data_IF_625244989786
#
_entry.id   IF_625244989786
#
_cell.length_a   1.000
_cell.length_b   1.000
_cell.length_c   1.000
_cell.angle_alpha   90.00
_cell.angle_beta   90.00
_cell.angle_gamma   90.00
#
_symmetry.space_group_name_H-M   'P 1'
#
loop_
_entity.id
_entity.type
_entity.pdbx_description
1 polymer ?
#
# COMPACT_ATOMS: atom_id res chain seq x y z
N UNK A 1 -1.98 -18.05 5.19
CA UNK A 1 -3.20 -18.07 5.68
C UNK A 1 -3.49 -19.21 6.92
N UNK A 2 -2.99 -19.34 8.59
CA UNK A 2 -3.13 -20.19 9.02
C UNK A 2 -4.29 -20.89 8.98
N UNK A 3 -4.58 -22.15 8.59
CA UNK A 3 -6.00 -22.62 8.60
C UNK A 3 -7.03 -22.92 10.53
N UNK A 4 -7.86 -21.51 9.91
CA UNK A 4 -8.52 -21.65 11.40
C UNK A 4 -9.65 -22.27 11.30
N UNK A 5 -10.11 -23.45 10.00
CA UNK A 5 -11.30 -23.59 10.08
C UNK A 5 -11.77 -24.60 11.06
N UNK A 6 -10.97 -25.44 11.72
CA UNK A 6 -11.41 -26.49 12.97
C UNK A 6 -11.72 -25.25 13.89
N UNK A 7 -11.18 -24.34 14.34
CA UNK A 7 -11.59 -23.18 15.31
C UNK A 7 -12.84 -23.15 15.16
N UNK A 8 -13.17 -22.64 13.67
CA UNK A 8 -14.74 -21.75 13.36
C UNK A 8 -15.45 -22.62 13.61
N UNK A 9 -15.66 -24.02 13.11
CA UNK A 9 -16.19 -25.23 12.93
C UNK A 9 -16.49 -25.43 14.50
N UNK A 10 -15.62 -25.01 15.81
CA UNK A 10 -15.89 -25.99 16.77
C UNK A 10 -16.22 -23.94 17.98
N UNK A 11 -17.19 -23.37 17.17
CA UNK A 11 -17.96 -21.99 17.65
C UNK A 11 -16.71 -20.95 18.12
N UNK A 12 -15.37 -21.58 18.49
CA UNK A 12 -14.26 -20.42 19.09
C UNK A 12 -14.10 -19.08 18.39
N UNK A 13 -14.82 -18.39 17.59
CA UNK A 13 -14.60 -17.45 17.00
C UNK A 13 -13.98 -16.12 17.56
N UNK A 14 -14.05 -15.74 18.82
CA UNK A 14 -13.68 -15.06 19.35
C UNK A 14 -11.90 -14.84 19.77
N UNK A 15 -11.33 -16.22 19.71
CA UNK A 15 -10.08 -16.54 19.67
C UNK A 15 -9.18 -16.93 18.02
N UNK A 16 -10.33 -17.05 17.43
CA UNK A 16 -9.97 -16.35 16.24
C UNK A 16 -9.62 -14.48 15.32
N UNK A 17 -10.75 -14.49 16.18
CA UNK A 17 -10.73 -12.60 15.79
C UNK A 17 -9.86 -12.19 16.86
N UNK A 18 -9.07 -12.68 17.91
CA UNK A 18 -7.77 -12.09 18.70
C UNK A 18 -6.85 -12.24 17.88
N UNK A 19 -6.76 -13.64 17.40
CA UNK A 19 -5.37 -13.91 16.70
C UNK A 19 -5.00 -12.92 14.81
N UNK A 20 -6.51 -12.84 14.62
CA UNK A 20 -6.32 -11.92 13.02
C UNK A 20 -6.30 -10.77 13.80
N UNK A 21 -7.05 -9.89 14.89
CA UNK A 21 -6.22 -8.43 15.54
C UNK A 21 -4.62 -8.33 16.38
N UNK A 22 -4.37 -9.13 16.33
CA UNK A 22 -2.79 -9.78 16.62
C UNK A 22 -1.93 -8.98 15.68
N UNK A 23 -2.75 -9.37 14.56
CA UNK A 23 -2.09 -9.53 13.18
C UNK A 23 -2.29 -8.24 12.22
N UNK A 24 -3.36 -7.84 12.95
CA UNK A 24 -4.09 -6.43 11.60
C UNK A 24 -2.73 -5.76 10.74
N UNK A 25 -2.02 -5.34 11.74
CA UNK A 25 -1.24 -3.73 11.64
C UNK A 25 -0.04 -4.58 10.42
N UNK A 26 -0.01 -6.16 10.37
CA UNK A 26 0.27 -6.43 9.27
C UNK A 26 0.00 -6.38 7.80
N UNK A 27 -1.11 -6.81 7.73
CA UNK A 27 -2.58 -6.36 6.90
C UNK A 27 -2.47 -4.87 6.23
N UNK A 28 -2.69 -4.03 7.49
CA UNK A 28 -3.03 -2.66 6.74
C UNK A 28 -2.11 -1.92 6.33
N UNK A 29 -1.34 -2.04 6.39
CA UNK A 29 -0.21 -1.54 5.47
C UNK A 29 -0.16 -1.66 3.96
N UNK A 30 -0.70 -2.68 3.35
CA UNK A 30 -1.24 -3.37 1.78
C UNK A 30 -2.51 -2.16 2.03
N UNK A 31 -3.31 -2.33 2.75
CA UNK A 31 -4.72 -2.32 2.79
C UNK A 31 -4.39 -0.31 2.42
N UNK A 32 -3.94 0.45 3.55
CA UNK A 32 -3.69 1.83 3.52
C UNK A 32 -3.02 2.40 2.25
N UNK A 33 -1.81 1.54 1.55
CA UNK A 33 -1.17 1.72 0.14
C UNK A 33 -2.15 1.74 -0.85
N UNK A 34 -3.59 0.48 -0.78
CA UNK A 34 -4.03 0.87 -2.03
C UNK A 34 -5.17 1.88 -1.90
N UNK A 35 -5.53 2.52 -0.61
CA UNK A 35 -6.50 3.21 -0.29
C UNK A 35 -5.51 4.92 -0.82
N UNK A 36 -4.39 5.12 -0.68
CA UNK A 36 -3.79 5.67 -1.21
C UNK A 36 -3.52 6.04 -2.62
N UNK A 37 -3.77 4.81 -3.48
CA UNK A 37 -3.47 4.71 -4.58
C UNK A 37 -5.18 5.23 -5.69
N UNK A 38 -6.14 4.38 -4.88
CA UNK A 38 -7.24 4.96 -5.08
C UNK A 38 -7.84 6.46 -5.02
N UNK A 39 -7.53 7.24 -3.99
CA UNK A 39 -7.52 8.64 -4.07
C UNK A 39 -6.36 9.53 -4.60
N UNK A 40 -5.32 9.42 -5.31
CA UNK A 40 -4.70 9.65 -6.56
C UNK A 40 -5.11 9.68 -7.63
N UNK A 41 -5.70 8.64 -8.12
CA UNK A 41 -6.67 8.30 -9.31
C UNK A 41 -7.82 9.42 -9.06
N UNK A 42 -8.48 9.54 -7.74
CA UNK A 42 -9.52 10.23 -7.70
C UNK A 42 -9.08 12.20 -7.92
N UNK A 43 -8.17 12.42 -7.44
CA UNK A 43 -7.62 13.36 -7.60
C UNK A 43 -6.87 13.70 -9.02
N UNK A 44 -6.93 12.63 -9.54
CA UNK A 44 -5.71 12.78 -10.92
C UNK A 44 -7.01 12.80 -11.95
N UNK A 45 -8.01 12.73 -11.68
CA UNK A 45 -9.21 12.64 -12.60
C UNK A 45 -10.32 14.25 -12.65
N UNK A 46 -9.90 14.36 -10.82
CA UNK A 46 -9.96 16.15 -10.81
C UNK A 46 -9.07 17.46 -11.23
N UNK A 47 -7.96 16.77 -12.18
CA UNK A 47 -6.81 17.74 -12.06
C UNK A 47 -6.40 18.40 -10.46
N UNK A 48 -6.24 17.62 -9.84
CA UNK A 48 -5.52 18.31 -8.52
C UNK A 48 -4.23 18.54 -8.38
N UNK A 49 -3.74 17.51 -8.85
CA UNK A 49 -2.09 16.66 -8.84
C UNK A 49 -1.36 18.03 -9.77
N UNK A 50 -0.05 18.46 -9.45
CA UNK A 50 0.45 19.19 -10.35
C UNK A 50 0.97 18.10 -11.55
N UNK A 51 0.56 16.86 -11.79
CA UNK A 51 0.46 16.23 -13.54
C UNK A 51 -0.13 15.77 -13.38
N UNK A 52 -1.01 15.05 -14.74
CA UNK A 52 -2.02 14.28 -14.59
C UNK A 52 -1.26 12.80 -14.89
N UNK A 53 -1.17 11.72 -14.37
CA UNK A 53 -0.57 10.62 -14.40
C UNK A 53 -1.37 9.46 -15.04
N UNK A 54 -0.48 8.67 -15.78
CA UNK A 54 -1.07 7.82 -17.12
C UNK A 54 -0.82 6.08 -16.23
N UNK A 55 0.08 6.46 -15.33
CA UNK A 55 0.55 5.02 -14.78
C UNK A 55 0.76 5.21 -13.40
N UNK A 56 1.36 3.88 -12.40
CA UNK A 56 2.26 4.23 -10.99
C UNK A 56 2.09 2.75 -10.94
N UNK A 57 3.28 2.77 -9.89
CA UNK A 57 4.38 1.70 -9.58
C UNK A 57 4.67 2.05 -8.15
N UNK A 58 5.70 0.58 -8.04
CA UNK A 58 6.28 0.90 -6.60
C UNK A 58 8.26 1.45 -7.44
N UNK A 59 8.81 2.29 -6.36
CA UNK A 59 9.87 1.90 -7.10
C UNK A 59 11.14 1.57 -5.49
N UNK A 60 12.10 0.92 -6.35
CA UNK A 60 13.00 0.38 -5.86
C UNK A 60 14.55 0.03 -5.73
N UNK A 61 15.39 0.65 -4.51
CA UNK A 61 16.97 1.32 -5.20
C UNK A 61 17.39 1.24 -3.91
N UNK A 62 18.52 1.15 -4.02
CA UNK A 62 19.99 1.31 -3.09
C UNK A 62 20.30 3.20 -2.87
N UNK A 63 19.51 3.61 -1.41
CA UNK A 63 20.53 4.85 -1.36
C UNK A 63 22.22 4.95 -1.19
N UNK A 64 23.01 5.49 -1.90
CA UNK A 64 24.72 5.03 -1.64
C UNK A 64 25.19 5.79 -0.38
N UNK A 65 24.25 6.80 -0.22
CA UNK A 65 24.59 7.77 1.09
C UNK A 65 24.50 7.01 2.43
N UNK A 66 23.75 6.37 2.45
CA UNK A 66 22.87 5.20 3.28
C UNK A 66 23.36 4.08 3.76
N UNK A 67 23.58 3.28 2.51
CA UNK A 67 24.09 2.04 2.07
C UNK A 67 22.71 0.96 2.97
N UNK A 68 21.80 1.56 2.34
CA UNK A 68 20.21 1.11 2.64
C UNK A 68 19.24 0.96 0.95
N UNK A 69 18.65 -0.62 1.59
CA UNK A 69 17.51 -0.05 0.68
C UNK A 69 16.45 0.88 1.04
N UNK A 70 16.03 1.86 -0.14
CA UNK A 70 14.91 2.67 0.12
C UNK A 70 13.69 1.81 -0.79
N UNK A 71 12.70 2.23 -0.60
CA UNK A 71 11.36 1.78 -1.26
C UNK A 71 10.64 3.64 -1.71
N UNK A 72 10.17 3.34 -2.23
CA UNK A 72 9.08 4.25 -2.89
C UNK A 72 7.90 4.30 -2.89
N UNK A 73 6.45 3.94 -1.98
CA UNK A 73 4.90 3.48 -2.09
C UNK A 73 4.44 3.63 -3.63
N UNK A 74 4.34 4.87 -4.26
CA UNK A 74 3.67 5.02 -5.01
C UNK A 74 5.04 5.89 -5.67
N UNK A 75 5.13 5.70 -7.46
CA UNK A 75 5.44 6.33 -8.40
C UNK A 75 4.40 6.51 -9.24
N UNK A 76 4.45 7.70 -9.61
CA UNK A 76 3.48 8.26 -11.19
C UNK A 76 3.79 8.96 -12.40
N UNK A 77 4.04 8.27 -13.28
CA UNK A 77 4.53 8.99 -14.57
C UNK A 77 3.37 9.53 -15.18
N UNK A 78 3.73 10.48 -16.41
CA UNK A 78 2.83 11.02 -17.38
C UNK A 78 3.72 10.41 -18.92
N UNK A 79 2.92 10.93 -19.80
CA UNK A 79 3.78 10.44 -21.25
C UNK A 79 5.29 11.82 -21.19
N UNK A 80 5.18 12.97 -20.60
CA UNK A 80 6.32 13.61 -20.96
C UNK A 80 7.56 13.09 -20.05
N UNK A 81 7.51 11.63 -18.64
CA UNK A 81 8.40 11.56 -17.79
C UNK A 81 8.36 12.51 -17.02
N UNK A 82 7.59 13.27 -16.33
CA UNK A 82 7.72 13.83 -15.00
C UNK A 82 7.02 12.54 -14.24
N UNK A 83 7.76 12.79 -13.37
CA UNK A 83 7.41 12.21 -12.06
C UNK A 83 6.78 12.47 -11.06
N UNK A 84 5.93 11.72 -10.11
CA UNK A 84 5.79 11.90 -8.87
C UNK A 84 5.37 10.84 -7.88
N UNK A 85 6.47 11.23 -6.47
CA UNK A 85 6.57 10.44 -5.91
C UNK A 85 5.45 10.67 -4.23
N UNK A 86 5.48 9.43 -3.89
CA UNK A 86 4.47 9.66 -2.43
C UNK A 86 4.87 8.54 -1.92
N UNK A 87 4.75 8.68 -0.50
CA UNK A 87 4.87 7.98 0.54
C UNK A 87 3.80 7.53 1.34
N UNK A 88 3.14 6.74 1.73
CA UNK A 88 2.39 6.19 2.26
C UNK A 88 2.23 6.12 3.89
N UNK A 89 1.89 6.82 4.76
CA UNK A 89 1.69 6.85 6.18
C UNK A 89 0.90 6.51 7.23
#
# INVERSE_FOLDING_TARGET
MPSYISLLQNGMIDLVCARIMEQFSQYMGSVFEEICKQRLWRQNRQGLLPLTFLSHGRWWGSDPRKKIEAEIDIVASDDERNLLYCECK
#
